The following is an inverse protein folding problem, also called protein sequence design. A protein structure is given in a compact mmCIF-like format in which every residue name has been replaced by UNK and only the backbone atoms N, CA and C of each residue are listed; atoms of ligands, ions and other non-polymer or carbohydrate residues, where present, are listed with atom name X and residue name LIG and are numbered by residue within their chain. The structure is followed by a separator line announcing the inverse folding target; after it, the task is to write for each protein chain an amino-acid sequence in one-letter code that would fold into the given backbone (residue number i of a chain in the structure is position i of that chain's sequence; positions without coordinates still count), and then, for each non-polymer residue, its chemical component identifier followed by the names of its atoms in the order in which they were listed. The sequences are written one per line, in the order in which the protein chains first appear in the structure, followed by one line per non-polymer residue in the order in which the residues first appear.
data_IF_726806510094
#
_entry.id   IF_726806510094
#
_cell.length_a   1.000
_cell.length_b   1.000
_cell.length_c   1.000
_cell.angle_alpha   90.00
_cell.angle_beta   90.00
_cell.angle_gamma   90.00
#
_symmetry.space_group_name_H-M   'P 1'
#
loop_
_entity.id
_entity.type
_entity.pdbx_description
1 polymer ?
#
# COMPACT_ATOMS: atom_id res chain seq x y z
N UNK A 1 27.20 0.97 -20.19
CA UNK A 1 26.47 2.22 -20.17
C UNK A 1 25.07 1.70 -19.64
N UNK A 2 24.70 1.20 -18.51
CA UNK A 2 23.58 0.33 -17.96
C UNK A 2 22.73 1.06 -17.89
N UNK A 3 21.30 1.18 -18.70
CA UNK A 3 20.27 2.02 -18.50
C UNK A 3 20.06 2.12 -17.10
N UNK A 4 19.63 3.30 -16.55
CA UNK A 4 18.87 3.06 -15.28
C UNK A 4 17.13 1.92 -15.65
N UNK A 5 17.03 1.64 -15.00
CA UNK A 5 15.60 1.05 -15.39
C UNK A 5 14.43 2.13 -15.29
N UNK A 6 14.05 2.74 -15.47
CA UNK A 6 12.32 3.49 -15.25
C UNK A 6 11.38 2.57 -15.36
N UNK A 7 10.62 2.40 -13.82
CA UNK A 7 9.59 1.71 -13.61
C UNK A 7 8.51 2.34 -14.39
N UNK A 8 7.52 1.40 -15.24
CA UNK A 8 6.64 2.77 -15.83
C UNK A 8 5.36 1.78 -14.78
N UNK A 9 4.21 2.78 -14.32
CA UNK A 9 3.07 2.46 -13.35
C UNK A 9 2.75 4.26 -12.92
N UNK A 10 1.23 3.65 -12.62
CA UNK A 10 0.75 4.81 -11.58
C UNK A 10 2.03 5.05 -10.52
N UNK A 11 1.67 6.60 -9.59
CA UNK A 11 2.82 6.42 -8.86
C UNK A 11 2.43 5.79 -7.32
N UNK A 12 1.36 5.55 -7.37
CA UNK A 12 0.79 4.58 -6.57
C UNK A 12 1.37 2.78 -6.62
N UNK A 13 1.19 2.61 -7.89
CA UNK A 13 2.08 1.03 -8.22
C UNK A 13 3.63 1.48 -7.52
N UNK A 14 3.92 2.61 -7.89
CA UNK A 14 5.86 2.66 -7.93
C UNK A 14 6.09 2.73 -6.50
N UNK A 15 5.08 3.44 -5.53
CA UNK A 15 5.13 3.45 -3.87
C UNK A 15 5.31 1.96 -3.32
N UNK A 16 4.09 1.38 -3.36
CA UNK A 16 3.69 -0.10 -3.39
C UNK A 16 4.49 -0.54 -3.69
N UNK A 17 4.76 -1.25 -4.73
CA UNK A 17 6.14 -2.07 -5.43
C UNK A 17 7.01 -1.67 -6.27
N UNK A 18 8.51 -0.99 -5.96
CA UNK A 18 9.33 -0.20 -6.23
C UNK A 18 10.21 -1.34 -7.25
N UNK A 19 10.33 -1.18 -8.43
CA UNK A 19 10.83 -2.47 -9.19
C UNK A 19 12.74 -2.93 -8.99
N UNK A 20 13.56 -1.72 -8.46
CA UNK A 20 14.79 -1.94 -8.11
C UNK A 20 15.25 -1.44 -6.77
N UNK A 21 16.48 -1.45 -6.42
CA UNK A 21 16.71 -0.69 -5.44
C UNK A 21 16.64 0.83 -5.48
N UNK A 22 17.25 1.38 -7.15
CA UNK A 22 17.22 2.62 -7.72
C UNK A 22 15.89 3.43 -7.06
N UNK A 23 14.67 2.78 -7.62
CA UNK A 23 13.46 3.54 -7.25
C UNK A 23 12.92 3.37 -5.62
N UNK A 24 13.77 2.36 -5.09
CA UNK A 24 13.31 2.22 -3.91
C UNK A 24 14.41 3.39 -3.33
N UNK A 25 15.25 3.60 -3.38
CA UNK A 25 16.19 4.95 -2.73
C UNK A 25 15.34 6.33 -3.14
N UNK A 26 14.82 6.12 -4.31
CA UNK A 26 14.12 7.66 -4.84
C UNK A 26 13.17 7.82 -4.15
N UNK A 27 12.26 6.65 -3.91
CA UNK A 27 11.03 7.13 -3.06
C UNK A 27 11.05 7.21 -1.88
N UNK A 28 11.92 6.52 -1.53
CA UNK A 28 12.14 5.88 0.57
C UNK A 28 11.54 7.43 1.80
N UNK A 29 12.03 8.74 0.72
CA UNK A 29 10.84 9.86 1.99
C UNK A 29 9.73 9.90 1.58
N UNK A 30 9.24 9.64 0.49
CA UNK A 30 7.35 9.75 0.33
C UNK A 30 6.86 9.52 1.58
N UNK A 31 5.56 10.42 2.19
CA UNK A 31 4.81 9.98 2.90
C UNK A 31 3.53 8.80 2.36
N UNK A 32 4.07 7.47 2.23
CA UNK A 32 3.24 6.39 1.68
C UNK A 32 1.96 6.80 2.21
N UNK A 33 1.81 6.84 3.35
CA UNK A 33 0.27 6.97 3.82
C UNK A 33 -0.51 8.26 3.33
N UNK A 34 -0.33 9.11 2.93
CA UNK A 34 -0.49 10.28 2.25
C UNK A 34 -0.54 9.85 0.49
N UNK A 35 0.25 9.19 -0.23
CA UNK A 35 -0.03 8.68 -1.60
C UNK A 35 -0.59 7.91 -1.97
N UNK A 36 -0.68 6.27 -1.07
CA UNK A 36 -1.71 5.21 -0.99
C UNK A 36 -3.20 5.65 -0.81
N UNK A 37 -3.95 4.87 -1.50
CA UNK A 37 -5.27 4.81 -1.51
C UNK A 37 -5.63 3.79 -0.93
N UNK A 38 -6.86 3.18 -0.43
CA UNK A 38 -7.24 2.28 0.02
C UNK A 38 -7.49 0.96 -0.96
N UNK A 39 -8.16 1.66 -1.89
CA UNK A 39 -8.05 0.72 -2.96
C UNK A 39 -6.66 -0.04 -3.34
N UNK A 40 -5.52 0.51 -3.06
CA UNK A 40 -4.57 -0.24 -3.63
C UNK A 40 -4.22 -1.31 -3.15
N UNK A 41 -4.33 -1.86 -1.93
CA UNK A 41 -4.58 -2.81 -0.75
C UNK A 41 -5.50 -3.76 -0.78
N UNK A 42 -6.63 -3.04 -0.90
CA UNK A 42 -7.73 -3.74 -0.27
C UNK A 42 -7.62 -5.45 -0.73
N UNK A 43 -8.92 -6.37 -0.13
CA UNK A 43 -9.14 -7.33 -0.67
C UNK A 43 -10.31 -7.48 -1.28
N UNK A 44 -10.88 -8.46 -2.07
CA UNK A 44 -12.31 -8.60 -2.54
C UNK A 44 -12.95 -9.14 -1.25
N UNK A 45 -13.28 -9.47 -0.13
CA UNK A 45 -13.45 -10.33 0.65
C UNK A 45 -14.45 -9.01 1.42
N UNK A 46 -15.88 -9.28 1.34
CA UNK A 46 -16.83 -8.83 2.09
C UNK A 46 -17.24 -8.95 3.44
N UNK A 47 -17.04 -7.86 4.22
CA UNK A 47 -17.24 -8.29 6.11
C UNK A 47 -18.69 -8.17 5.76
N UNK A 48 -19.68 -8.67 6.87
CA UNK A 48 -20.67 -8.28 7.27
C UNK A 48 -20.99 -7.38 8.12
N UNK A 49 -19.85 -6.62 9.08
CA UNK A 49 -19.78 -5.27 10.01
C UNK A 49 -18.37 -4.90 9.97
N UNK A 50 -18.29 -4.04 10.57
CA UNK A 50 -17.03 -3.04 10.34
C UNK A 50 -17.07 -1.86 10.33
N UNK A 51 -16.12 -0.70 10.42
CA UNK A 51 -16.13 0.68 9.94
C UNK A 51 -16.22 0.82 8.48
N UNK A 52 -16.75 1.74 7.95
CA UNK A 52 -16.36 1.73 6.24
C UNK A 52 -15.55 2.84 6.18
N UNK A 53 -14.81 2.81 5.05
CA UNK A 53 -13.76 3.65 4.66
C UNK A 53 -14.26 3.58 2.94
N UNK A 54 -13.95 4.88 2.30
CA UNK A 54 -14.20 4.97 0.73
C UNK A 54 -12.93 4.48 0.23
N UNK A 55 -12.99 3.58 -1.01
CA UNK A 55 -11.93 3.39 -2.00
C UNK A 55 -10.49 3.75 -2.19
N UNK A 56 -11.12 5.34 -2.36
CA UNK A 56 -9.84 6.14 -2.75
C UNK A 56 -9.62 7.29 -1.50
N UNK A 57 -10.01 6.81 -0.36
CA UNK A 57 -9.42 7.78 0.78
C UNK A 57 -7.99 7.47 0.88
N UNK A 58 -7.18 8.52 1.68
CA UNK A 58 -5.90 7.68 1.72
C UNK A 58 -5.38 6.91 2.82
N UNK A 59 -4.37 6.06 3.07
CA UNK A 59 -3.98 5.03 4.15
C UNK A 59 -4.14 5.50 5.37
N UNK A 60 -3.66 6.94 5.81
CA UNK A 60 -3.47 7.32 6.77
C UNK A 60 -4.79 7.53 7.71
N UNK A 61 -5.75 8.28 6.49
CA UNK A 61 -7.35 8.64 7.38
C UNK A 61 -8.09 7.08 7.49
N UNK A 62 -7.82 5.98 6.87
CA UNK A 62 -8.23 4.87 7.04
C UNK A 62 -8.28 4.32 8.00
N UNK A 63 -6.70 4.63 8.42
CA UNK A 63 -6.43 3.83 9.56
C UNK A 63 -6.58 4.29 10.75
N UNK A 64 -6.72 5.57 10.89
CA UNK A 64 -7.45 6.16 12.10
C UNK A 64 -8.70 6.40 12.05
N UNK A 65 -9.41 6.01 10.85
CA UNK A 65 -10.84 5.61 11.46
C UNK A 65 -11.14 4.01 11.54
N UNK A 66 -10.35 2.84 11.39
CA UNK A 66 -10.48 1.56 11.62
C UNK A 66 -9.92 1.43 12.88
N UNK A 67 -8.69 2.05 13.02
CA UNK A 67 -8.20 2.18 14.27
C UNK A 67 -9.22 2.05 15.59
N UNK A 68 -9.60 3.74 15.36
CA UNK A 68 -11.06 4.51 16.32
C UNK A 68 -11.92 3.58 16.83
N UNK A 69 -12.21 2.91 15.72
CA UNK A 69 -13.46 1.93 16.15
C UNK A 69 -13.34 0.76 17.14
N UNK A 70 -12.16 0.17 16.92
CA UNK A 70 -11.58 -1.27 18.06
C UNK A 70 -11.54 -2.13 16.76
N UNK A 71 -11.71 -2.13 15.51
CA UNK A 71 -12.18 -3.13 14.71
C UNK A 71 -10.34 -3.07 14.11
N UNK A 72 -10.17 -4.76 13.73
CA UNK A 72 -8.85 -4.64 13.31
C UNK A 72 -8.88 -4.84 11.55
N UNK A 73 -9.79 -4.83 10.98
CA UNK A 73 -10.32 -4.21 9.57
C UNK A 73 -11.87 -3.82 9.40
N UNK A 74 -11.64 -2.88 8.40
CA UNK A 74 -12.59 -1.47 7.73
C UNK A 74 -13.41 -2.61 6.60
N UNK A 75 -14.29 -2.45 6.03
CA UNK A 75 -15.27 -2.37 4.87
C UNK A 75 -14.72 -1.39 3.78
N UNK A 76 -14.39 -1.53 2.52
CA UNK A 76 -14.30 -0.54 1.48
C UNK A 76 -15.35 -0.40 0.62
N UNK A 77 -15.79 0.72 0.56
CA UNK A 77 -16.89 1.49 -0.08
C UNK A 77 -16.49 1.71 -1.11
N UNK A 78 -17.34 1.97 -2.23
CA UNK A 78 -17.19 2.64 -3.81
C UNK A 78 -18.41 3.50 -3.71
N UNK A 79 -18.65 4.88 -3.41
CA UNK A 79 -19.64 5.71 -3.60
C UNK A 79 -21.20 4.86 -2.09
N UNK A 80 -20.47 4.37 -1.27
CA UNK A 80 -21.62 3.76 -0.04
C UNK A 80 -21.35 2.19 -0.86
N UNK A 81 -21.32 1.63 -1.63
CA UNK A 81 -21.66 0.31 -1.88
C UNK A 81 -20.54 -0.33 -1.37
N UNK A 82 -20.57 -1.42 -0.76
CA UNK A 82 -19.77 -2.74 0.00
C UNK A 82 -18.48 -3.13 -1.37
N UNK A 83 -17.48 -3.54 -1.41
CA UNK A 83 -16.99 -4.12 -2.74
C UNK A 83 -16.07 -4.60 -2.04
N UNK A 84 -15.08 -4.28 -0.38
CA UNK A 84 -14.33 -5.21 -0.06
C UNK A 84 -13.67 -5.00 0.90
N UNK A 85 -12.58 -5.20 1.59
CA UNK A 85 -12.10 -5.22 3.17
C UNK A 85 -10.77 -4.93 2.63
N UNK A 86 -10.29 -4.17 3.77
CA UNK A 86 -8.83 -3.70 4.66
C UNK A 86 -8.62 -3.94 6.14
N UNK A 87 -7.44 -5.05 6.15
CA UNK A 87 -6.98 -4.79 7.73
C UNK A 87 -5.75 -3.92 7.73
N UNK A 88 -5.80 -3.60 9.10
CA UNK A 88 -5.00 -2.54 9.96
C UNK A 88 -3.62 -3.01 9.37
N UNK A 89 -3.12 -4.24 9.59
CA UNK A 89 -1.68 -5.03 9.25
C UNK A 89 -1.43 -4.37 8.05
N UNK A 90 -1.73 -4.81 6.72
CA UNK A 90 -2.13 -4.83 5.83
C UNK A 90 -1.60 -3.33 5.31
N UNK A 91 -2.10 -2.02 6.20
CA UNK A 91 -2.02 -0.58 5.54
C UNK A 91 -0.61 -0.41 6.41
N UNK A 92 -0.35 -1.32 7.62
CA UNK A 92 0.76 -0.79 8.01
C UNK A 92 2.23 -1.31 7.23
N UNK A 93 1.81 -2.46 7.06
CA UNK A 93 2.52 -2.70 6.27
C UNK A 93 3.28 -2.34 4.90
N UNK A 94 1.89 -1.75 3.98
CA UNK A 94 2.09 -0.43 2.98
C UNK A 94 2.68 0.39 3.40
N UNK A 95 2.42 1.41 4.53
CA UNK A 95 3.19 3.01 4.90
C UNK A 95 4.70 2.51 5.22
N UNK A 96 5.38 1.46 5.67
CA UNK A 96 6.37 1.04 6.31
C UNK A 96 7.27 1.17 5.09
N UNK A 97 8.16 1.08 5.37
CA UNK A 97 9.49 1.33 4.11
C UNK A 97 9.51 -0.43 3.97
N UNK A 98 9.28 -0.35 2.09
CA UNK A 98 9.82 -1.71 1.96
C UNK A 98 11.63 -2.35 2.01
N UNK A 99 11.41 -3.42 2.83
CA UNK A 99 12.96 -4.19 2.85
C UNK A 99 13.77 -4.24 1.45
N UNK A 100 15.03 -3.11 1.30
CA UNK A 100 15.92 -3.70 0.45
C UNK A 100 15.59 -5.47 0.46
N UNK A 101 15.38 -5.84 -0.62
CA UNK A 101 15.23 -7.35 -1.13
C UNK A 101 17.08 -6.85 -2.00
N UNK A 102 17.70 -7.28 -1.08
CA UNK A 102 19.40 -7.19 -1.03
C UNK A 102 19.83 -8.38 -2.42
N UNK A 103 20.14 -8.11 -3.23
CA UNK A 103 20.01 -9.02 -4.36
C UNK A 103 21.51 -9.77 -3.94
N UNK A 104 21.51 -10.86 -3.45
CA UNK A 104 22.65 -11.93 -3.11
C UNK A 104 23.45 -11.80 -4.20
N UNK A 105 24.28 -11.21 -4.63
CA UNK A 105 25.30 -11.29 -5.32
C UNK A 105 25.58 -12.82 -5.92
N UNK A 106 25.23 -13.68 -6.65
CA UNK A 106 25.47 -14.46 -7.17
C UNK A 106 27.21 -14.63 -7.57
N UNK A 107 28.03 -15.21 -6.69
CA UNK A 107 29.58 -15.25 -7.37
C UNK A 107 29.38 -15.51 -8.16
N UNK A 108 30.64 -15.21 -8.99
CA UNK A 108 31.17 -15.52 -10.46
C UNK A 108 32.22 -17.27 -9.99
N UNK A 109 31.78 -17.75 -11.04
CA UNK A 109 32.12 -19.27 -11.09
C UNK A 109 32.30 -19.63 -12.35
#
# INVERSE_FOLDING_TARGET
RDGLVVQKGTPQEIVLNPADKYVTDFIKDINRGRVLRVSSIMENTKLKKGPEVEKNMILEDALQIISKSGASKGIVTENGTPIGSVEINRMIDAIVKPENKTEETSSYH
#
